data_IF_491254563184
#
_entry.id   IF_491254563184
#
_cell.length_a   1.000
_cell.length_b   1.000
_cell.length_c   1.000
_cell.angle_alpha   90.00
_cell.angle_beta   90.00
_cell.angle_gamma   90.00
#
_symmetry.space_group_name_H-M   'P 1'
#
loop_
_entity.id
_entity.type
_entity.pdbx_description
1 polymer ?
#
# COMPACT_ATOMS: atom_id res chain seq x y z
N UNK A 1 -11.65 39.62 43.91
CA UNK A 1 -11.90 39.77 42.29
C UNK A 1 -11.87 37.91 41.87
N UNK A 2 -12.32 37.59 42.28
CA UNK A 2 -12.82 35.93 41.52
C UNK A 2 -12.50 36.32 40.20
N UNK A 3 -11.48 35.65 39.65
CA UNK A 3 -10.84 35.48 38.13
C UNK A 3 -12.55 34.46 37.62
N UNK A 4 -13.42 35.49 36.71
CA UNK A 4 -14.34 35.01 36.55
C UNK A 4 -13.86 33.71 35.18
N UNK A 5 -13.57 32.37 35.88
CA UNK A 5 -13.40 31.53 34.69
C UNK A 5 -14.33 31.43 33.53
N UNK A 6 -15.31 31.90 33.60
CA UNK A 6 -16.24 31.57 32.82
C UNK A 6 -16.17 32.72 31.38
N UNK A 7 -15.53 33.87 32.15
CA UNK A 7 -15.23 34.92 31.06
C UNK A 7 -14.60 34.84 30.24
N UNK A 8 -13.34 33.93 31.18
CA UNK A 8 -12.24 33.66 29.88
C UNK A 8 -12.15 32.87 29.11
N UNK A 9 -13.39 31.13 29.49
CA UNK A 9 -13.88 30.49 29.05
C UNK A 9 -14.74 31.56 27.12
N UNK A 10 -15.72 31.80 27.55
CA UNK A 10 -16.39 32.71 26.59
C UNK A 10 -16.09 33.36 26.24
N UNK A 11 -14.24 34.08 26.35
CA UNK A 11 -13.65 35.15 25.41
C UNK A 11 -12.68 34.17 24.75
N UNK A 12 -12.49 32.85 25.10
CA UNK A 12 -11.88 31.85 24.09
C UNK A 12 -12.21 30.99 23.06
N UNK A 13 -13.36 30.87 23.73
CA UNK A 13 -14.61 30.46 22.75
C UNK A 13 -15.11 30.95 21.46
N UNK A 14 -15.46 32.60 21.89
CA UNK A 14 -15.25 33.48 20.69
C UNK A 14 -14.88 34.02 19.33
N UNK A 15 -13.45 33.25 19.94
CA UNK A 15 -12.25 33.34 19.39
C UNK A 15 -11.90 32.03 18.36
N UNK A 16 -13.21 31.77 17.91
CA UNK A 16 -13.36 30.74 16.80
C UNK A 16 -12.50 30.98 15.56
N UNK A 17 -12.24 31.51 15.20
CA UNK A 17 -11.01 31.51 14.31
C UNK A 17 -9.67 31.22 14.13
N UNK A 18 -9.40 30.68 15.67
CA UNK A 18 -8.16 30.06 16.35
C UNK A 18 -8.53 28.97 16.02
N UNK A 19 -9.56 28.54 16.76
CA UNK A 19 -10.07 26.79 16.94
C UNK A 19 -10.34 26.12 15.41
N UNK A 20 -10.67 26.97 14.35
CA UNK A 20 -10.80 26.44 13.26
C UNK A 20 -9.74 26.44 12.48
N UNK A 21 -8.37 27.23 12.76
CA UNK A 21 -7.17 27.12 12.14
C UNK A 21 -6.15 26.31 12.88
N UNK A 22 -6.75 25.98 14.05
CA UNK A 22 -5.65 24.67 14.93
C UNK A 22 -6.52 23.41 13.93
N UNK A 23 -7.91 23.33 14.07
CA UNK A 23 -8.25 22.26 13.29
C UNK A 23 -8.16 21.97 12.19
N UNK A 24 -7.54 22.91 11.04
CA UNK A 24 -7.16 22.84 10.10
C UNK A 24 -5.58 22.40 10.01
N UNK A 25 -5.20 22.67 10.55
CA UNK A 25 -3.32 22.55 10.92
C UNK A 25 -4.04 21.23 11.44
N UNK A 26 -4.47 20.93 12.12
CA UNK A 26 -4.59 19.81 12.75
C UNK A 26 -4.44 18.46 11.78
N UNK A 27 -6.14 18.55 10.86
CA UNK A 27 -6.39 18.06 9.86
C UNK A 27 -5.22 18.03 8.33
N UNK A 28 -4.36 18.98 8.25
CA UNK A 28 -3.32 18.87 7.29
C UNK A 28 -2.15 17.96 8.02
N UNK A 29 -1.85 18.22 9.40
CA UNK A 29 -0.62 17.67 9.99
C UNK A 29 -1.05 15.69 9.79
N UNK A 30 -2.38 15.45 10.18
CA UNK A 30 -3.07 14.24 10.03
C UNK A 30 -3.29 13.88 8.81
N UNK A 31 -2.76 14.38 7.79
CA UNK A 31 -2.96 14.23 6.70
C UNK A 31 -1.49 13.67 6.05
N UNK A 32 -0.64 14.66 6.08
CA UNK A 32 0.65 14.46 6.40
C UNK A 32 1.18 13.06 6.91
N UNK A 33 1.16 13.15 7.85
CA UNK A 33 1.34 12.23 8.93
C UNK A 33 0.72 10.44 8.18
N UNK A 34 -0.82 10.34 7.46
CA UNK A 34 -1.04 9.44 6.70
C UNK A 34 -0.16 9.11 5.94
N UNK A 35 -0.59 10.39 4.40
CA UNK A 35 0.58 10.21 3.39
C UNK A 35 2.00 9.77 3.65
N UNK A 36 2.51 10.22 4.63
CA UNK A 36 4.46 9.77 5.11
C UNK A 36 4.43 8.71 5.40
N UNK A 37 3.20 8.17 6.34
CA UNK A 37 3.84 6.67 6.56
C UNK A 37 2.83 5.58 6.36
N UNK A 38 2.08 5.63 5.29
CA UNK A 38 1.08 4.70 4.76
C UNK A 38 0.82 4.99 3.39
N UNK A 39 0.91 6.08 2.35
CA UNK A 39 0.60 6.23 1.40
C UNK A 39 2.07 6.06 0.38
N UNK A 40 3.09 6.66 0.92
CA UNK A 40 4.55 6.41 0.72
C UNK A 40 4.88 5.23 0.26
N UNK A 41 4.85 4.20 1.65
CA UNK A 41 5.06 2.69 1.78
C UNK A 41 4.53 1.97 0.80
N UNK A 42 3.30 1.91 0.69
CA UNK A 42 2.46 1.43 -0.47
C UNK A 42 2.80 1.77 -1.43
N UNK A 43 3.32 3.16 -2.35
CA UNK A 43 3.87 3.55 -3.11
C UNK A 43 5.22 2.64 -3.48
N UNK A 44 5.80 2.91 -2.18
CA UNK A 44 7.27 2.20 -2.22
C UNK A 44 7.66 1.23 -2.78
N UNK A 45 6.22 0.44 -1.59
CA UNK A 45 6.35 -1.62 -2.20
C UNK A 45 5.73 -1.59 -3.33
N UNK A 46 5.20 -1.12 -3.89
CA UNK A 46 4.80 -1.19 -5.45
C UNK A 46 5.64 -0.89 -6.16
N UNK A 47 6.54 0.39 -5.94
CA UNK A 47 7.54 0.47 -6.74
C UNK A 47 8.71 -0.75 -7.30
N UNK A 48 9.32 -1.20 -5.98
CA UNK A 48 10.16 -2.31 -5.74
C UNK A 48 9.14 -3.32 -6.07
N UNK A 49 8.31 -4.34 -6.11
CA UNK A 49 6.92 -5.36 -6.81
C UNK A 49 7.43 -4.94 -8.33
N UNK A 50 6.90 -3.94 -9.30
CA UNK A 50 7.07 -3.61 -10.53
C UNK A 50 8.96 -3.65 -10.71
N UNK A 51 9.71 -2.96 -10.06
CA UNK A 51 10.92 -3.31 -10.07
C UNK A 51 11.50 -4.97 -10.64
N UNK A 52 11.47 -5.61 -9.56
CA UNK A 52 11.37 -7.22 -9.42
C UNK A 52 10.57 -7.92 -10.45
N UNK A 53 9.58 -7.40 -11.03
CA UNK A 53 8.95 -8.49 -12.15
C UNK A 53 9.41 -7.48 -13.04
N UNK A 54 10.22 -6.37 -13.15
CA UNK A 54 10.80 -6.15 -14.42
C UNK A 54 12.35 -6.61 -14.70
N UNK A 55 12.80 -6.80 -13.63
CA UNK A 55 13.77 -7.36 -13.22
C UNK A 55 14.39 -9.37 -13.65
N UNK A 56 13.31 -9.70 -13.09
CA UNK A 56 13.01 -11.19 -13.36
C UNK A 56 11.54 -11.10 -14.19
N UNK A 57 11.46 -11.11 -15.37
CA UNK A 57 10.76 -11.17 -16.61
C UNK A 57 9.83 -12.47 -16.34
N UNK A 58 8.51 -12.64 -16.29
CA UNK A 58 7.99 -14.14 -17.05
C UNK A 58 8.89 -15.03 -18.02
N UNK A 59 8.40 -15.94 -18.52
CA UNK A 59 9.23 -16.53 -19.96
C UNK A 59 8.45 -16.37 -20.90
N UNK A 60 6.61 -16.01 -20.39
CA UNK A 60 6.13 -15.18 -21.99
C UNK A 60 6.53 -13.89 -22.21
N UNK A 61 6.74 -13.36 -21.02
CA UNK A 61 7.35 -11.83 -21.88
C UNK A 61 8.72 -11.77 -22.45
N UNK A 62 9.68 -12.58 -21.93
CA UNK A 62 10.93 -13.32 -22.37
C UNK A 62 10.88 -14.11 -23.87
N UNK A 63 10.12 -14.67 -24.16
CA UNK A 63 9.15 -15.34 -25.51
C UNK A 63 8.81 -14.30 -26.45
N UNK A 64 7.65 -13.56 -25.93
CA UNK A 64 7.55 -12.34 -26.76
C UNK A 64 8.37 -11.29 -27.15
N UNK A 65 9.37 -11.37 -26.33
CA UNK A 65 10.12 -9.72 -26.47
C UNK A 65 11.54 -10.78 -27.21
N UNK A 66 11.55 -12.46 -27.41
CA UNK A 66 12.89 -12.84 -28.45
C UNK A 66 12.01 -13.09 -29.81
N UNK A 67 10.67 -12.94 -29.73
CA UNK A 67 9.32 -13.20 -31.17
C UNK A 67 9.52 -11.64 -31.83
N UNK A 68 8.94 -10.32 -30.81
CA UNK A 68 9.15 -9.16 -31.11
C UNK A 68 10.34 -8.81 -32.60
N UNK A 69 11.52 -9.38 -32.90
CA UNK A 69 12.15 -8.53 -33.90
C UNK A 69 12.05 -9.16 -35.09
N UNK A 70 11.08 -10.20 -35.08
CA UNK A 70 10.16 -10.88 -36.53
C UNK A 70 8.84 -10.12 -36.81
N UNK A 71 8.30 -9.19 -36.31
CA UNK A 71 7.39 -8.49 -36.81
C UNK A 71 7.48 -7.06 -37.25
N UNK A 72 6.50 -6.67 -38.03
CA UNK A 72 6.43 -5.09 -38.67
C UNK A 72 6.15 -4.66 -37.59
N UNK A 73 6.51 -2.56 -37.53
CA UNK A 73 6.30 -2.21 -36.73
C UNK A 73 4.75 -1.66 -35.91
N UNK A 74 3.83 -2.38 -36.35
CA UNK A 74 2.83 -2.37 -35.92
C UNK A 74 2.58 -3.70 -34.80
N UNK A 75 2.75 -5.08 -35.30
CA UNK A 75 3.07 -6.11 -34.49
C UNK A 75 3.73 -6.02 -33.30
N UNK A 76 5.12 -5.07 -33.52
CA UNK A 76 5.93 -4.69 -32.21
C UNK A 76 5.23 -3.74 -31.21
N UNK A 77 4.54 -2.96 -31.75
CA UNK A 77 3.77 -2.23 -30.58
C UNK A 77 2.78 -3.01 -29.56
N UNK A 78 1.97 -3.52 -30.87
CA UNK A 78 1.07 -4.97 -29.64
C UNK A 78 2.03 -5.59 -28.77
N UNK A 79 2.81 -6.14 -29.63
CA UNK A 79 3.77 -7.31 -28.59
C UNK A 79 3.99 -6.26 -27.01
N UNK A 80 4.33 -5.07 -27.55
CA UNK A 80 5.27 -4.34 -26.40
C UNK A 80 3.57 -3.93 -24.77
N UNK A 81 2.45 -3.74 -25.60
CA UNK A 81 1.68 -4.17 -24.98
C UNK A 81 1.00 -5.10 -24.34
N UNK A 82 1.33 -6.01 -25.10
CA UNK A 82 0.82 -7.09 -24.22
C UNK A 82 2.13 -7.54 -22.78
N UNK A 83 3.30 -7.43 -23.68
CA UNK A 83 4.26 -7.46 -22.66
C UNK A 83 4.72 -6.91 -20.83
N UNK A 84 3.96 -5.30 -21.50
CA UNK A 84 3.35 -4.76 -20.38
C UNK A 84 2.32 -5.38 -19.49
N UNK A 85 1.21 -5.50 -19.92
CA UNK A 85 -0.05 -6.15 -19.64
C UNK A 85 0.34 -7.33 -18.70
N UNK A 86 1.23 -8.59 -19.26
CA UNK A 86 1.65 -9.67 -18.19
C UNK A 86 2.52 -9.42 -16.86
N UNK A 87 3.21 -8.46 -17.17
CA UNK A 87 4.24 -8.23 -16.46
C UNK A 87 3.29 -7.32 -15.38
N UNK A 88 2.41 -6.10 -15.43
CA UNK A 88 1.09 -5.94 -14.70
C UNK A 88 0.55 -7.28 -14.00
N UNK A 89 0.20 -8.32 -14.69
CA UNK A 89 -0.18 -9.46 -14.28
C UNK A 89 0.29 -10.15 -13.48
N UNK A 90 1.77 -10.46 -13.31
CA UNK A 90 2.53 -11.34 -12.96
C UNK A 90 2.57 -10.69 -11.58
N UNK A 91 2.61 -9.10 -11.70
CA UNK A 91 3.22 -8.23 -10.17
C UNK A 91 1.96 -8.41 -9.28
N UNK A 92 1.04 -7.85 -10.18
CA UNK A 92 -0.45 -8.76 -9.50
C UNK A 92 -0.43 -10.44 -8.67
N UNK A 93 -0.22 -11.48 -9.43
CA UNK A 93 -0.09 -12.29 -8.67
C UNK A 93 1.21 -12.36 -7.64
N UNK A 94 2.01 -11.97 -7.83
CA UNK A 94 3.32 -11.93 -6.73
C UNK A 94 2.61 -11.69 -5.15
N UNK A 95 1.74 -10.15 -5.60
CA UNK A 95 1.35 -9.18 -4.13
C UNK A 95 -0.04 -10.47 -3.71
N UNK A 96 -0.72 -10.86 -4.88
CA UNK A 96 -1.74 -11.72 -4.24
C UNK A 96 -1.03 -12.95 -3.41
N UNK A 97 -0.08 -13.80 -3.99
CA UNK A 97 0.63 -14.45 -3.18
C UNK A 97 1.16 -14.37 -2.37
N UNK A 98 1.79 -13.51 -1.93
CA UNK A 98 2.34 -12.98 -0.80
C UNK A 98 1.40 -12.71 0.47
N UNK A 99 0.05 -11.95 -0.15
CA UNK A 99 -0.88 -11.61 0.78
C UNK A 99 -1.29 -13.12 1.46
N UNK A 100 -1.98 -14.19 0.48
CA UNK A 100 -2.19 -15.18 0.78
C UNK A 100 -1.09 -15.88 1.82
N UNK A 101 0.42 -15.95 2.02
CA UNK A 101 0.90 -16.43 2.54
C UNK A 101 0.97 -15.78 4.34
N UNK A 102 0.78 -14.53 3.63
CA UNK A 102 0.82 -13.75 5.10
C UNK A 102 -0.12 -13.87 6.07
N UNK A 103 -1.68 -14.78 5.46
CA UNK A 103 -2.90 -14.84 5.84
C UNK A 103 -2.46 -16.21 6.29
N UNK A 104 -2.51 -17.12 6.06
CA UNK A 104 -1.55 -18.44 6.09
C UNK A 104 -0.75 -18.45 7.18
N UNK A 105 0.23 -17.97 6.54
CA UNK A 105 1.14 -17.71 8.25
C UNK A 105 0.84 -17.11 9.50
N UNK A 106 -0.07 -16.02 9.15
CA UNK A 106 -0.92 -15.21 10.17
C UNK A 106 -2.14 -16.33 10.82
N UNK A 107 -2.60 -17.07 10.30
CA UNK A 107 -3.87 -17.91 10.98
C UNK A 107 -2.91 -19.27 11.29
N UNK A 108 -1.47 -19.92 10.91
CA UNK A 108 -0.82 -20.86 11.71
C UNK A 108 0.06 -20.21 12.95
N UNK A 109 -0.05 -19.12 12.90
CA UNK A 109 0.53 -18.56 14.14
C UNK A 109 -0.41 -18.40 15.06
N UNK A 110 -1.49 -17.60 14.68
CA UNK A 110 -2.48 -17.34 15.67
C UNK A 110 -3.31 -18.78 16.08
N UNK A 111 -3.42 -20.01 15.45
CA UNK A 111 -3.55 -21.32 15.98
C UNK A 111 -2.46 -22.05 16.95
N UNK A 112 -1.27 -21.54 16.27
CA UNK A 112 -0.07 -22.18 17.68
C UNK A 112 0.36 -21.12 19.15
N UNK A 113 -0.25 -20.22 19.17
CA UNK A 113 -0.22 -19.15 20.28
C UNK A 113 -1.55 -20.05 21.18
N UNK A 114 -2.60 -20.20 20.07
CA UNK A 114 -3.78 -20.99 21.20
C UNK A 114 -3.11 -22.19 21.77
N UNK A 115 -2.38 -22.86 21.29
CA UNK A 115 -2.18 -24.25 22.16
C UNK A 115 -0.65 -24.19 23.21
N UNK A 116 -0.65 -23.07 23.57
CA UNK A 116 0.32 -23.09 25.11
C UNK A 116 1.65 -22.39 24.78
N UNK A 117 2.20 -21.73 24.34
CA UNK A 117 3.46 -20.91 24.75
C UNK A 117 3.69 -19.89 24.63
N UNK A 118 4.26 -18.85 25.70
CA UNK A 118 4.08 -17.73 26.37
C UNK A 118 5.33 -17.11 25.43
N UNK A 119 6.09 -17.49 24.66
CA UNK A 119 7.02 -16.44 23.40
C UNK A 119 7.02 -16.73 22.23
N UNK A 120 6.61 -15.70 21.32
CA UNK A 120 7.24 -15.50 20.26
C UNK A 120 6.73 -14.20 20.16
N UNK A 121 8.25 -13.25 19.71
CA UNK A 121 7.70 -11.47 19.39
C UNK A 121 7.70 -11.76 17.73
N UNK A 122 6.50 -12.47 17.99
CA UNK A 122 6.02 -12.21 15.99
C UNK A 122 4.78 -11.10 16.37
N UNK A 123 4.97 -10.07 16.04
CA UNK A 123 3.54 -9.43 15.09
C UNK A 123 2.58 -9.97 15.20
N UNK A 124 1.48 -10.15 15.81
CA UNK A 124 0.72 -10.55 15.28
C UNK A 124 -0.96 -9.79 14.24
N UNK A 125 -0.12 -9.76 13.34
CA UNK A 125 -0.74 -9.58 11.96
C UNK A 125 -1.38 -9.72 12.14
N UNK A 126 -2.35 -8.96 11.57
CA UNK A 126 -4.22 -9.53 11.18
C UNK A 126 -4.06 -9.22 9.63
N UNK A 127 -4.93 -10.58 9.83
CA UNK A 127 -4.83 -11.40 8.21
C UNK A 127 -5.78 -9.98 7.43
N UNK A 128 -6.74 -9.38 7.64
CA UNK A 128 -7.57 -8.05 7.22
C UNK A 128 -6.64 -7.33 7.06
N UNK A 129 -5.76 -6.73 8.05
CA UNK A 129 -4.62 -5.70 7.69
C UNK A 129 -3.86 -5.91 6.21
N UNK A 130 -3.72 -7.17 6.10
CA UNK A 130 -2.15 -7.87 4.99
C UNK A 130 -3.72 -7.97 3.66
N UNK A 131 -4.82 -8.26 3.80
CA UNK A 131 -5.60 -8.14 2.84
C UNK A 131 -5.95 -6.14 1.90
N UNK A 132 -6.11 -5.21 3.09
CA UNK A 132 -6.27 -3.99 2.90
C UNK A 132 -4.91 -3.35 2.18
N UNK A 133 -3.82 -4.11 2.50
CA UNK A 133 -2.59 -3.74 1.90
C UNK A 133 -2.43 -4.25 0.97
N UNK A 134 -2.20 -5.07 0.35
CA UNK A 134 -2.21 -6.21 -0.78
C UNK A 134 -3.26 -5.51 -1.90
N UNK A 135 -4.99 -4.82 -1.45
CA UNK A 135 -5.38 -4.09 -2.48
C UNK A 135 -4.88 -3.06 -2.76
N UNK A 136 -4.47 -1.89 -1.26
CA UNK A 136 -3.97 -0.81 -1.68
C UNK A 136 -2.72 -0.93 -2.51
N UNK A 137 -1.95 -1.85 -2.53
CA UNK A 137 -0.55 -2.05 -3.34
C UNK A 137 -0.91 -2.49 -4.37
N UNK A 138 -2.23 -3.43 -5.00
CA UNK A 138 -2.81 -3.49 -6.38
C UNK A 138 -3.20 -2.31 -7.04
N UNK A 139 -3.57 -1.24 -6.18
CA UNK A 139 -4.43 0.33 -6.72
C UNK A 139 -3.35 0.94 -7.53
N UNK A 140 -2.07 0.62 -6.35
CA UNK A 140 -1.26 2.00 -6.56
C UNK A 140 0.08 0.84 -7.89
N UNK A 141 0.21 -0.43 -7.99
CA UNK A 141 0.48 -0.66 -9.24
C UNK A 141 -0.09 -0.43 -10.78
N UNK A 142 -1.50 -0.18 -10.39
CA UNK A 142 -2.08 0.09 -11.22
C UNK A 142 -1.96 1.97 -12.16
N UNK A 143 -1.68 2.51 -11.14
CA UNK A 143 -0.81 3.62 -11.27
C UNK A 143 0.24 3.90 -12.42
N UNK A 144 0.84 2.80 -12.25
CA UNK A 144 2.59 2.82 -12.07
C UNK A 144 3.01 1.94 -13.54
N UNK A 145 2.02 1.05 -14.14
CA UNK A 145 1.89 0.30 -15.30
C UNK A 145 1.15 1.08 -16.55
#
# INVERSE_FOLDING_TARGET
MERNLIYELTKTLQQTDGLEKDFLAMSTSLREAIEKNYIQKIQLAAGDQKSFTVEHPPKEVTLLRAIAPFLDEGGRGQIRDICRSLLFINSLQGVNQSVTSLTQEGGLLAARSADGSTDATGENLNPQAAKIAGLLMSIALMDKF
#
